data_IF_188587750264
#
_entry.id   IF_188587750264
#
_cell.length_a   1.000
_cell.length_b   1.000
_cell.length_c   1.000
_cell.angle_alpha   90.00
_cell.angle_beta   90.00
_cell.angle_gamma   90.00
#
_symmetry.space_group_name_H-M   'P 1'
#
loop_
_entity.id
_entity.type
_entity.pdbx_description
1 polymer ?
#
# COMPACT_ATOMS: atom_id res chain seq x y z
N UNK A 1 12.44 6.50 -13.53
CA UNK A 1 13.30 6.02 -14.59
C UNK A 1 14.95 5.63 -14.30
N UNK A 2 15.95 6.33 -13.60
CA UNK A 2 16.83 6.03 -14.07
C UNK A 2 17.60 4.78 -13.04
N UNK A 3 17.00 4.51 -11.99
CA UNK A 3 17.05 3.50 -10.91
C UNK A 3 16.33 2.14 -11.69
N UNK A 4 15.46 2.09 -12.53
CA UNK A 4 15.37 0.92 -13.60
C UNK A 4 16.01 0.90 -14.45
N UNK A 5 16.83 1.70 -15.31
CA UNK A 5 17.66 1.71 -16.31
C UNK A 5 18.84 0.69 -15.29
N UNK A 6 19.24 1.40 -14.02
CA UNK A 6 20.27 0.32 -13.31
C UNK A 6 19.99 -1.01 -13.32
N UNK A 7 18.94 -1.06 -12.93
CA UNK A 7 18.25 -2.39 -12.44
C UNK A 7 18.83 -3.38 -13.80
N UNK A 8 18.50 -2.71 -15.18
CA UNK A 8 18.45 -3.77 -15.79
C UNK A 8 19.74 -3.88 -16.13
N UNK A 9 20.79 -3.58 -16.26
CA UNK A 9 22.23 -3.05 -16.36
C UNK A 9 22.73 -4.09 -15.80
N UNK A 10 22.42 -4.23 -13.92
CA UNK A 10 22.96 -4.98 -13.36
C UNK A 10 22.28 -5.91 -13.11
N UNK A 11 21.44 -6.58 -13.43
CA UNK A 11 20.59 -7.64 -14.08
C UNK A 11 21.44 -8.46 -15.05
N UNK A 12 21.66 -8.23 -16.10
CA UNK A 12 22.11 -8.41 -17.15
C UNK A 12 23.97 -8.73 -16.42
N UNK A 13 24.68 -7.85 -15.91
CA UNK A 13 25.63 -8.26 -15.45
C UNK A 13 25.83 -9.58 -14.31
N UNK A 14 24.92 -9.59 -13.42
CA UNK A 14 24.76 -10.31 -12.71
C UNK A 14 24.17 -12.11 -13.03
N UNK A 15 23.89 -11.96 -14.06
CA UNK A 15 22.75 -12.75 -14.78
C UNK A 15 21.85 -13.22 -14.23
N UNK A 16 21.25 -12.42 -13.70
CA UNK A 16 19.82 -12.61 -13.38
C UNK A 16 18.46 -12.74 -13.78
N UNK A 17 17.42 -13.68 -13.39
CA UNK A 17 16.29 -13.68 -14.27
C UNK A 17 15.38 -12.71 -13.69
N UNK A 18 14.81 -12.81 -14.65
CA UNK A 18 13.38 -11.39 -14.57
C UNK A 18 12.58 -11.75 -13.30
N UNK A 19 12.35 -12.83 -12.65
CA UNK A 19 11.48 -13.08 -11.49
C UNK A 19 12.72 -12.65 -10.46
N UNK A 20 13.85 -13.35 -10.32
CA UNK A 20 14.35 -12.73 -8.99
C UNK A 20 14.73 -11.39 -8.79
N UNK A 21 14.96 -10.58 -9.88
CA UNK A 21 14.95 -9.12 -10.17
C UNK A 21 13.62 -8.88 -9.40
N UNK A 22 12.33 -9.17 -9.82
CA UNK A 22 10.95 -8.38 -9.37
C UNK A 22 10.66 -8.94 -7.33
N UNK A 23 11.43 -10.23 -7.34
CA UNK A 23 11.30 -10.94 -5.82
C UNK A 23 12.44 -9.96 -5.13
N UNK A 24 13.45 -9.29 -5.54
CA UNK A 24 14.24 -8.33 -4.82
C UNK A 24 14.03 -6.95 -4.84
N UNK A 25 13.62 -6.41 -5.66
CA UNK A 25 13.55 -5.01 -5.85
C UNK A 25 11.59 -4.76 -5.55
N UNK A 26 11.02 -5.22 -5.16
CA UNK A 26 9.43 -5.38 -4.71
C UNK A 26 9.42 -4.93 -3.76
N UNK A 27 8.65 -5.78 -2.87
CA UNK A 27 8.16 -5.69 -1.38
C UNK A 27 9.24 -6.00 -0.30
N UNK A 28 10.27 -6.48 -0.96
CA UNK A 28 11.70 -6.59 0.02
C UNK A 28 12.11 -5.44 0.65
N UNK A 29 12.48 -4.32 -0.69
CA UNK A 29 12.98 -2.97 -0.06
C UNK A 29 11.72 -2.12 -0.47
N UNK A 30 10.95 -2.54 0.01
CA UNK A 30 9.45 -1.54 0.56
C UNK A 30 9.34 -0.70 -0.72
N UNK A 31 8.95 -1.57 -1.79
CA UNK A 31 8.46 -1.22 -3.34
C UNK A 31 7.00 -1.74 -3.29
N UNK A 32 5.85 -1.44 -4.39
CA UNK A 32 5.02 -1.81 -5.02
C UNK A 32 5.23 -3.77 -4.85
N UNK A 33 4.30 -4.29 -5.21
CA UNK A 33 4.21 -6.00 -5.48
C UNK A 33 4.43 -6.16 -6.99
N UNK A 34 4.38 -5.22 -7.61
CA UNK A 34 4.80 -4.68 -9.18
C UNK A 34 5.67 -4.83 -9.51
N UNK A 35 6.69 -4.33 -8.31
CA UNK A 35 8.35 -4.41 -8.35
C UNK A 35 8.98 -3.87 -9.79
N UNK A 36 9.64 -4.39 -9.84
CA UNK A 36 10.66 -3.57 -11.42
C UNK A 36 10.05 -3.93 -12.98
N UNK A 37 9.93 -4.82 -13.47
CA UNK A 37 9.37 -5.73 -14.49
C UNK A 37 7.94 -5.58 -14.26
N UNK A 38 7.21 -6.44 -13.65
CA UNK A 38 5.42 -5.92 -13.47
C UNK A 38 5.51 -4.55 -13.51
N UNK A 39 5.99 -3.59 -12.98
CA UNK A 39 5.64 -1.84 -13.25
C UNK A 39 5.66 -1.96 -14.82
N UNK A 40 6.90 -2.38 -15.39
CA UNK A 40 7.36 -1.76 -16.96
C UNK A 40 6.09 -2.59 -17.53
N UNK A 41 5.54 -3.72 -17.36
CA UNK A 41 4.24 -4.46 -18.10
C UNK A 41 3.08 -3.42 -18.36
N UNK A 42 2.59 -3.09 -16.77
CA UNK A 42 1.65 -1.92 -16.71
C UNK A 42 1.76 -1.01 -17.50
N UNK A 43 2.93 0.04 -17.20
CA UNK A 43 3.03 0.89 -18.07
C UNK A 43 3.11 0.97 -19.43
N UNK A 44 4.02 -0.15 -19.92
CA UNK A 44 4.39 -0.20 -21.26
C UNK A 44 5.82 -0.22 -22.13
N UNK A 45 6.22 -1.19 -22.51
CA UNK A 45 7.92 -1.04 -22.69
C UNK A 45 8.41 -0.25 -23.35
N UNK A 46 7.59 0.30 -24.38
CA UNK A 46 7.65 1.01 -25.56
C UNK A 46 7.36 2.68 -24.85
N UNK A 47 6.54 2.81 -23.69
CA UNK A 47 6.36 4.12 -23.23
C UNK A 47 7.83 4.22 -22.19
N UNK A 48 8.29 3.09 -21.71
CA UNK A 48 9.45 3.03 -20.99
C UNK A 48 10.86 3.32 -21.42
N UNK A 49 10.69 2.53 -22.93
CA UNK A 49 11.81 3.10 -23.75
C UNK A 49 11.85 4.18 -24.30
N UNK A 50 10.99 5.06 -24.77
CA UNK A 50 10.25 6.56 -25.50
C UNK A 50 10.73 7.49 -23.88
N UNK A 51 10.77 6.83 -22.69
CA UNK A 51 11.17 7.86 -21.78
C UNK A 51 12.68 7.64 -21.34
N UNK A 52 13.09 6.53 -21.37
CA UNK A 52 14.31 5.97 -20.89
C UNK A 52 15.45 7.06 -22.26
N UNK A 53 15.25 6.98 -23.37
CA UNK A 53 15.73 7.58 -24.07
C UNK A 53 16.20 9.33 -24.45
N UNK A 54 15.26 9.62 -23.10
CA UNK A 54 15.16 11.00 -22.70
C UNK A 54 16.17 11.40 -21.58
N UNK A 55 16.49 10.63 -21.15
CA UNK A 55 17.15 10.75 -19.50
C UNK A 55 18.81 10.98 -19.79
N UNK A 56 18.85 11.90 -19.50
CA UNK A 56 20.52 12.60 -20.08
C UNK A 56 21.82 11.96 -19.49
N UNK A 57 21.90 11.34 -18.52
CA UNK A 57 22.49 10.30 -17.55
C UNK A 57 22.72 9.18 -17.55
N UNK A 58 22.68 8.68 -19.17
CA UNK A 58 22.99 7.49 -19.96
C UNK A 58 23.21 6.14 -19.45
N UNK A 59 22.05 5.33 -18.57
CA UNK A 59 22.49 4.19 -18.86
C UNK A 59 21.42 3.34 -20.07
N UNK A 60 22.48 2.78 -21.05
CA UNK A 60 21.63 2.46 -22.30
C UNK A 60 20.57 1.57 -21.74
N UNK A 61 19.72 1.55 -22.37
CA UNK A 61 18.66 0.01 -22.36
C UNK A 61 19.09 -0.88 -23.25
N UNK A 62 19.00 -2.18 -22.67
CA UNK A 62 19.80 -3.12 -23.43
C UNK A 62 19.49 -4.09 -24.99
N UNK A 63 19.32 -4.20 -25.37
CA UNK A 63 19.19 -4.46 -26.97
C UNK A 63 18.13 -5.38 -27.30
N UNK A 64 18.54 -6.39 -26.10
CA UNK A 64 16.95 -7.53 -26.32
C UNK A 64 15.51 -7.25 -25.45
N UNK A 65 15.90 -5.77 -25.20
CA UNK A 65 14.79 -5.02 -24.83
C UNK A 65 14.23 -4.33 -26.05
N UNK A 66 14.84 -3.91 -26.66
CA UNK A 66 14.56 -3.21 -27.63
C UNK A 66 13.69 -3.66 -28.46
N UNK A 67 14.52 -5.62 -28.98
CA UNK A 67 13.89 -6.16 -29.97
C UNK A 67 12.25 -6.91 -29.00
N UNK A 68 12.28 -6.80 -27.82
CA UNK A 68 10.76 -6.58 -27.21
C UNK A 68 10.11 -6.45 -27.89
N UNK A 69 9.92 -4.58 -27.51
CA UNK A 69 9.35 -3.76 -28.18
C UNK A 69 9.08 -4.21 -29.13
N UNK A 70 9.73 -4.07 -30.33
CA UNK A 70 10.20 -3.86 -32.14
C UNK A 70 9.26 -5.61 -32.02
N UNK A 71 8.71 -6.56 -31.55
CA UNK A 71 8.19 -7.33 -31.86
C UNK A 71 6.22 -7.41 -31.18
N UNK A 72 6.83 -6.00 -30.70
CA UNK A 72 5.17 -5.75 -30.20
C UNK A 72 4.65 -6.26 -28.69
N UNK A 73 5.57 -6.89 -28.02
CA UNK A 73 5.56 -7.04 -26.33
C UNK A 73 5.54 -5.92 -25.73
N UNK A 74 4.54 -5.58 -25.64
CA UNK A 74 4.32 -4.10 -25.12
C UNK A 74 3.98 -4.23 -24.02
N UNK A 75 3.62 -5.35 -22.93
CA UNK A 75 3.04 -5.21 -21.72
C UNK A 75 1.68 -5.81 -21.59
N UNK A 76 0.74 -5.25 -20.61
CA UNK A 76 -0.35 -5.47 -20.08
C UNK A 76 -1.77 -5.40 -21.33
N UNK A 77 -1.43 -3.86 -21.93
CA UNK A 77 -1.73 -3.37 -22.84
C UNK A 77 -2.03 -4.02 -24.25
N UNK A 78 -0.78 -5.98 -24.35
CA UNK A 78 -1.45 -6.36 -25.88
C UNK A 78 -0.82 -7.65 -25.16
N UNK A 79 -1.43 -8.01 -23.82
CA UNK A 79 -1.51 -9.41 -23.18
C UNK A 79 0.10 -10.62 -22.54
N UNK A 80 1.14 -9.22 -22.61
CA UNK A 80 2.23 -10.01 -23.74
C UNK A 80 3.42 -9.12 -23.43
N UNK A 81 4.39 -9.18 -22.50
CA UNK A 81 5.33 -8.01 -22.04
C UNK A 81 5.98 -9.78 -21.42
N UNK A 82 7.02 -8.51 -20.23
CA UNK A 82 8.13 -9.65 -19.29
C UNK A 82 7.44 -11.02 -19.02
N UNK A 83 5.90 -10.67 -18.70
CA UNK A 83 5.05 -11.86 -17.88
C UNK A 83 4.26 -12.01 -19.31
N UNK A 84 4.26 -13.27 -19.73
CA UNK A 84 2.26 -13.17 -20.29
C UNK A 84 1.45 -14.62 -19.79
N UNK A 85 0.51 -13.63 -19.54
CA UNK A 85 -0.51 -15.08 -19.13
C UNK A 85 -1.53 -15.45 -20.44
N UNK A 86 -1.33 -17.09 -20.10
CA UNK A 86 -2.33 -17.51 -21.02
C UNK A 86 -3.27 -17.96 -20.37
N UNK A 87 -5.10 -17.91 -20.60
CA UNK A 87 -6.15 -18.90 -19.61
C UNK A 87 -5.72 -20.48 -20.63
N UNK A 88 -5.49 -21.29 -19.53
CA UNK A 88 -6.15 -22.34 -19.84
C UNK A 88 -7.23 -23.08 -19.44
N UNK A 89 -7.75 -24.00 -19.30
CA UNK A 89 -8.81 -24.73 -18.88
C UNK A 89 -8.38 -24.89 -17.52
N UNK A 90 -7.31 -25.22 -17.19
CA UNK A 90 -7.32 -25.49 -15.66
C UNK A 90 -6.88 -23.90 -14.79
N UNK A 91 -7.24 -23.09 -15.17
CA UNK A 91 -6.98 -21.63 -14.76
C UNK A 91 -5.66 -21.01 -15.61
N UNK A 92 -5.18 -19.62 -15.16
CA UNK A 92 -4.13 -18.91 -16.10
C UNK A 92 -2.83 -19.17 -15.48
N UNK A 93 -1.85 -19.69 -16.58
CA UNK A 93 -0.42 -20.00 -16.48
C UNK A 93 0.29 -19.11 -16.67
N UNK A 94 1.08 -18.51 -16.08
CA UNK A 94 2.08 -17.59 -15.79
C UNK A 94 3.55 -17.80 -16.81
N UNK A 95 3.64 -17.43 -17.61
CA UNK A 95 5.24 -17.27 -18.58
C UNK A 95 6.13 -16.41 -18.50
N UNK A 96 7.66 -16.43 -17.93
CA UNK A 96 8.26 -15.14 -17.82
C UNK A 96 9.41 -14.82 -19.09
N UNK A 97 9.77 -14.19 -19.50
CA UNK A 97 10.22 -13.80 -20.47
C UNK A 97 11.66 -13.92 -19.90
N UNK A 98 13.07 -15.12 -20.98
CA UNK A 98 13.88 -15.58 -20.90
C UNK A 98 14.80 -14.69 -21.42
N UNK A 99 15.69 -13.50 -21.35
CA UNK A 99 16.56 -12.10 -21.80
C UNK A 99 17.75 -12.92 -22.12
N UNK A 100 18.38 -14.10 -22.07
CA UNK A 100 19.89 -14.53 -22.96
C UNK A 100 18.86 -15.41 -24.05
N UNK A 101 17.88 -16.27 -23.94
CA UNK A 101 17.32 -17.01 -25.09
C UNK A 101 16.48 -16.09 -26.04
N UNK A 102 15.53 -15.34 -25.29
CA UNK A 102 14.57 -14.35 -26.43
C UNK A 102 12.98 -15.45 -25.94
N UNK A 103 12.97 -16.47 -25.38
CA UNK A 103 11.99 -17.02 -25.19
C UNK A 103 11.20 -17.09 -23.76
N UNK A 104 9.60 -17.66 -23.63
CA UNK A 104 9.08 -17.65 -22.28
C UNK A 104 9.18 -19.06 -21.77
N UNK A 105 9.46 -19.08 -20.30
CA UNK A 105 9.62 -20.00 -19.79
C UNK A 105 8.87 -20.43 -18.70
N UNK A 106 7.98 -21.16 -17.52
CA UNK A 106 6.85 -21.55 -17.36
C UNK A 106 8.08 -20.67 -15.77
N UNK A 107 6.98 -20.12 -15.34
CA UNK A 107 7.44 -18.91 -13.96
C UNK A 107 7.65 -19.91 -12.88
N UNK A 108 9.01 -19.60 -12.62
CA UNK A 108 9.54 -20.37 -10.90
C UNK A 108 9.38 -19.39 -9.44
N UNK A 109 8.77 -19.97 -9.26
CA UNK A 109 8.90 -19.43 -7.43
C UNK A 109 10.56 -19.46 -7.18
N UNK A 110 11.19 -18.14 -6.77
CA UNK A 110 12.60 -18.76 -6.22
C UNK A 110 12.84 -16.49 -6.28
N UNK A 111 14.18 -16.52 -5.95
CA UNK A 111 14.95 -15.41 -6.58
C UNK A 111 15.66 -14.73 -5.05
N UNK A 112 15.35 -15.18 -3.87
CA UNK A 112 15.96 -15.35 -3.01
C UNK A 112 17.32 -15.38 -2.27
N UNK A 113 17.93 -16.29 -3.08
CA UNK A 113 18.89 -17.05 -2.68
C UNK A 113 20.00 -16.21 -1.56
N UNK A 114 20.75 -16.64 -0.64
CA UNK A 114 21.13 -16.13 0.16
C UNK A 114 20.91 -14.75 0.97
N UNK A 115 19.19 -14.27 0.77
CA UNK A 115 18.59 -13.33 1.46
C UNK A 115 17.90 -13.83 2.37
N UNK A 116 16.96 -15.07 2.17
CA UNK A 116 16.05 -15.74 2.96
C UNK A 116 15.84 -15.57 4.16
N UNK A 117 16.83 -15.02 4.91
CA UNK A 117 17.12 -14.91 6.52
C UNK A 117 16.65 -13.51 6.81
N UNK A 118 16.77 -12.52 5.84
CA UNK A 118 16.24 -11.46 5.60
C UNK A 118 14.79 -11.12 5.67
N UNK A 119 14.11 -12.21 4.84
CA UNK A 119 12.33 -12.00 4.44
C UNK A 119 12.02 -11.86 5.82
N UNK A 120 12.85 -12.87 7.24
CA UNK A 120 11.80 -13.36 8.24
C UNK A 120 11.89 -12.08 8.91
N UNK A 121 12.91 -10.68 8.60
CA UNK A 121 12.81 -9.08 9.53
C UNK A 121 11.29 -8.64 9.36
N UNK A 122 10.76 -8.11 10.51
CA UNK A 122 9.44 -7.60 10.39
C UNK A 122 9.62 -6.31 10.31
N UNK A 123 10.86 -5.35 10.12
CA UNK A 123 11.40 -4.09 9.46
C UNK A 123 11.99 -4.04 8.23
N UNK A 124 11.53 -3.11 7.42
CA UNK A 124 12.29 -2.99 6.33
C UNK A 124 13.81 -2.59 6.63
N UNK A 125 13.91 -1.91 7.51
CA UNK A 125 15.31 -1.00 7.90
C UNK A 125 16.17 -2.01 8.13
N UNK A 126 15.59 -3.23 9.07
CA UNK A 126 16.71 -4.15 9.27
C UNK A 126 17.28 -5.04 7.89
N UNK A 127 15.91 -5.42 7.28
CA UNK A 127 16.37 -5.98 5.90
C UNK A 127 17.61 -5.01 5.11
N UNK A 128 17.11 -3.58 5.03
CA UNK A 128 18.40 -3.42 4.39
C UNK A 128 19.61 -2.89 4.59
N UNK A 129 19.61 -2.92 6.05
CA UNK A 129 21.05 -3.25 6.50
C UNK A 129 22.01 -4.71 6.80
N UNK A 130 20.69 -5.54 6.43
CA UNK A 130 21.14 -6.98 5.91
C UNK A 130 21.88 -6.51 4.64
N UNK A 131 21.18 -5.96 3.68
CA UNK A 131 21.76 -6.25 2.04
C UNK A 131 23.10 -5.40 2.00
N UNK A 132 23.70 -4.70 3.33
CA UNK A 132 24.75 -3.76 2.87
C UNK A 132 25.92 -4.67 3.11
N UNK A 133 26.41 -5.86 3.55
CA UNK A 133 26.78 -7.04 3.51
C UNK A 133 26.39 -8.06 3.15
N UNK A 134 25.65 -8.18 2.26
CA UNK A 134 25.49 -9.70 2.02
C UNK A 134 26.64 -9.94 0.47
N UNK A 135 27.26 -10.85 0.34
CA UNK A 135 28.01 -11.07 -0.73
C UNK A 135 27.07 -12.15 -1.79
N UNK A 136 25.98 -12.60 -1.29
CA UNK A 136 24.91 -13.46 -2.32
C UNK A 136 24.67 -12.48 -3.84
N UNK A 137 24.44 -13.20 -4.90
CA UNK A 137 24.53 -12.45 -6.66
C UNK A 137 23.31 -11.34 -6.13
N UNK A 138 22.20 -11.38 -5.44
CA UNK A 138 21.20 -11.09 -4.83
C UNK A 138 20.99 -9.74 -3.94
N UNK A 139 22.54 -9.77 -3.03
CA UNK A 139 22.71 -9.03 -2.48
C UNK A 139 23.37 -7.59 -2.81
N UNK A 140 24.52 -8.66 -3.29
CA UNK A 140 25.07 -7.23 -4.67
C UNK A 140 24.69 -6.98 -5.64
N UNK A 141 23.37 -7.30 -6.14
CA UNK A 141 22.70 -6.91 -7.28
C UNK A 141 21.67 -5.37 -6.60
N UNK A 142 21.44 -5.66 -5.57
CA UNK A 142 20.96 -4.82 -4.68
C UNK A 142 21.48 -3.92 -3.98
N UNK A 143 22.64 -3.59 -3.65
CA UNK A 143 23.68 -2.96 -3.05
C UNK A 143 23.75 -2.02 -4.37
N UNK A 144 24.59 -2.77 -5.56
CA UNK A 144 24.56 -2.23 -6.49
C UNK A 144 23.29 -1.06 -7.26
N UNK A 145 22.72 -1.28 -7.00
CA UNK A 145 20.97 -0.63 -7.54
C UNK A 145 20.67 0.35 -6.33
N UNK A 146 20.38 -0.35 -5.59
CA UNK A 146 20.43 1.26 -4.54
C UNK A 146 22.00 1.90 -4.60
N UNK A 147 22.71 1.95 -4.40
CA UNK A 147 23.93 2.73 -3.89
C UNK A 147 23.84 3.49 -5.52
N UNK A 148 23.66 3.13 -6.47
CA UNK A 148 23.32 4.21 -7.84
C UNK A 148 22.33 5.01 -7.69
N UNK A 149 21.26 4.38 -7.16
CA UNK A 149 20.00 5.16 -7.28
C UNK A 149 20.14 6.27 -6.02
N UNK A 150 20.66 6.31 -5.16
CA UNK A 150 20.66 7.14 -3.99
C UNK A 150 22.46 7.91 -4.26
N UNK A 151 23.08 7.91 -4.73
CA UNK A 151 23.84 8.78 -5.24
C UNK A 151 23.36 9.62 -6.56
N UNK A 152 22.18 9.14 -7.34
CA UNK A 152 22.04 10.23 -8.44
C UNK A 152 20.91 10.98 -7.93
N UNK A 153 20.00 10.54 -6.70
CA UNK A 153 19.25 11.22 -5.93
C UNK A 153 19.97 12.29 -5.40
N UNK A 154 21.02 12.10 -4.74
CA UNK A 154 21.70 13.26 -4.07
C UNK A 154 22.40 13.99 -5.31
N UNK A 155 23.34 13.92 -6.47
CA UNK A 155 23.36 14.66 -7.28
C UNK A 155 22.65 15.72 -7.88
N UNK A 156 21.15 15.14 -7.89
CA UNK A 156 20.63 16.02 -8.63
C UNK A 156 19.45 16.94 -7.48
N UNK A 157 20.27 16.70 -5.65
CA UNK A 157 19.81 17.93 -5.36
C UNK A 157 20.81 19.84 -5.06
N UNK A 158 20.01 20.57 -5.44
CA UNK A 158 19.51 20.96 -5.73
C UNK A 158 18.74 21.38 -7.06
N UNK A 159 18.71 20.66 -7.96
CA UNK A 159 18.51 20.59 -9.42
C UNK A 159 16.78 20.22 -9.86
N UNK A 160 16.49 19.43 -9.47
CA UNK A 160 15.25 18.69 -9.33
C UNK A 160 14.31 19.40 -8.09
N UNK A 161 14.92 19.32 -7.02
CA UNK A 161 13.84 19.64 -6.05
C UNK A 161 14.70 20.34 -4.77
N UNK A 162 14.25 21.25 -3.92
CA UNK A 162 15.06 22.16 -2.82
C UNK A 162 15.16 21.80 -1.81
N UNK A 163 14.86 20.19 -1.73
CA UNK A 163 15.22 19.31 -0.23
C UNK A 163 15.05 18.00 -0.36
N UNK A 164 15.29 17.21 0.62
CA UNK A 164 15.72 16.06 0.52
C UNK A 164 13.91 15.08 0.49
N UNK A 165 13.54 15.96 1.74
CA UNK A 165 12.27 15.53 1.95
C UNK A 165 11.22 15.80 0.42
N UNK A 166 11.22 16.21 -0.24
CA UNK A 166 10.54 16.68 -1.46
C UNK A 166 10.75 15.58 -2.64
N UNK A 167 11.88 15.07 -2.44
CA UNK A 167 12.68 13.77 -3.39
C UNK A 167 11.70 12.33 -2.81
N UNK A 168 11.84 12.08 -1.72
CA UNK A 168 11.32 11.55 -0.52
C UNK A 168 10.21 11.34 -1.05
N UNK A 169 8.87 12.16 -0.76
CA UNK A 169 7.75 12.50 -1.18
C UNK A 169 7.30 11.88 -2.11
N UNK A 170 7.96 12.50 -3.43
CA UNK A 170 7.84 12.11 -4.97
C UNK A 170 7.78 10.96 -5.26
N UNK A 171 8.91 10.28 -5.10
CA UNK A 171 9.19 8.70 -4.98
C UNK A 171 7.79 8.03 -4.01
N UNK A 172 7.51 8.48 -2.74
CA UNK A 172 6.63 7.69 -2.05
C UNK A 172 4.87 8.15 -2.38
N UNK A 173 4.88 9.21 -2.72
CA UNK A 173 3.48 9.59 -3.28
C UNK A 173 3.34 9.06 -4.93
N UNK A 174 4.02 9.13 -6.10
CA UNK A 174 4.14 9.02 -7.26
C UNK A 174 4.43 7.73 -7.85
N UNK A 175 5.83 6.79 -7.40
CA UNK A 175 5.81 5.47 -7.32
C UNK A 175 5.58 4.51 -6.39
N UNK A 176 4.90 5.02 -5.27
CA UNK A 176 3.88 4.10 -4.03
C UNK A 176 5.25 3.20 -3.11
N UNK A 177 6.36 4.22 -3.15
CA UNK A 177 7.66 3.44 -2.11
C UNK A 177 7.14 3.49 -0.97
N UNK A 178 7.41 2.63 0.19
CA UNK A 178 7.50 2.58 1.44
C UNK A 178 8.19 4.02 2.35
N UNK A 179 9.51 3.77 1.68
CA UNK A 179 10.83 4.35 1.84
C UNK A 179 11.32 5.89 1.14
N UNK A 180 11.15 6.84 0.91
CA UNK A 180 11.86 7.41 -0.33
C UNK A 180 14.16 6.99 -0.50
N UNK A 181 14.05 7.82 -0.95
CA UNK A 181 15.32 7.36 -1.32
C UNK A 181 16.67 8.06 -0.44
N UNK A 182 16.23 8.87 0.89
CA UNK A 182 16.63 9.40 1.43
C UNK A 182 16.78 8.31 2.91
N UNK A 183 15.59 8.33 3.11
CA UNK A 183 14.46 7.47 4.13
C UNK A 183 15.24 6.03 4.40
N UNK A 184 15.55 5.58 3.25
CA UNK A 184 15.93 4.02 2.86
C UNK A 184 17.55 4.15 2.89
N UNK A 185 18.22 5.30 2.17
CA UNK A 185 19.78 5.58 2.97
C UNK A 185 19.98 5.42 4.18
N UNK A 186 18.65 6.02 5.07
CA UNK A 186 19.18 6.12 6.58
C UNK A 186 19.09 4.38 7.16
N UNK A 187 18.12 3.92 6.60
CA UNK A 187 17.52 2.12 6.53
C UNK A 187 18.72 1.79 6.33
N UNK A 188 20.05 1.95 5.28
CA UNK A 188 21.20 1.34 5.54
C UNK A 188 22.06 1.32 6.16
N UNK A 189 21.86 3.46 6.86
CA UNK A 189 23.12 3.80 7.65
C UNK A 189 24.03 4.71 6.90
N UNK A 190 23.94 5.92 6.62
CA UNK A 190 24.53 6.73 6.27
C UNK A 190 25.64 6.51 6.25
N UNK A 191 26.46 6.72 7.39
CA UNK A 191 28.05 6.93 7.85
C UNK A 191 29.06 5.55 7.27
N UNK A 192 28.11 4.34 7.17
CA UNK A 192 28.89 3.14 6.91
C UNK A 192 28.64 2.85 5.44
N UNK A 193 27.04 3.25 4.72
CA UNK A 193 27.47 3.22 3.74
C UNK A 193 27.79 4.08 2.73
N UNK A 194 28.21 5.68 2.90
CA UNK A 194 29.60 6.04 2.65
C UNK A 194 30.64 5.78 2.48
N UNK A 195 31.51 5.14 3.33
CA UNK A 195 32.69 4.54 3.64
C UNK A 195 32.56 3.20 2.66
N UNK A 196 31.67 2.39 2.63
CA UNK A 196 31.58 1.47 1.57
C UNK A 196 31.49 2.16 0.17
N UNK A 197 31.22 2.96 -0.09
CA UNK A 197 31.16 3.65 -1.48
C UNK A 197 32.14 4.41 -2.05
N UNK A 198 32.92 5.23 -0.56
CA UNK A 198 34.23 5.58 -0.82
C UNK A 198 35.32 4.06 -1.26
N UNK A 199 35.32 3.30 -0.31
CA UNK A 199 35.90 2.40 -0.78
C UNK A 199 36.00 1.33 -2.01
N UNK A 200 34.67 1.75 -2.86
CA UNK A 200 34.45 0.86 -4.17
C UNK A 200 34.91 2.26 -4.73
N UNK A 201 35.36 3.53 -4.60
CA UNK A 201 35.81 4.05 -5.64
C UNK A 201 34.47 5.54 -6.06
N UNK A 202 33.35 5.16 -5.41
CA UNK A 202 32.69 6.19 -5.88
C UNK A 202 32.80 7.81 -5.29
N UNK A 203 32.24 8.57 -6.21
CA UNK A 203 32.26 9.93 -5.63
C UNK A 203 30.84 10.46 -5.09
N UNK A 204 31.11 11.20 -3.48
CA UNK A 204 30.33 11.48 -2.99
C UNK A 204 29.92 12.77 -3.29
N UNK A 205 28.47 12.93 -2.96
CA UNK A 205 28.25 14.83 -3.14
C UNK A 205 28.57 15.65 -1.59
N UNK A 206 29.45 16.59 -2.00
CA UNK A 206 30.15 17.37 -1.11
C UNK A 206 28.89 17.59 -0.05
N UNK A 207 27.77 17.96 -0.35
CA UNK A 207 26.86 18.06 0.58
C UNK A 207 26.66 17.22 2.01
N UNK A 208 26.46 15.88 1.19
CA UNK A 208 26.73 14.34 2.21
C UNK A 208 28.29 14.65 2.79
N UNK A 209 29.15 14.85 2.85
CA UNK A 209 30.56 14.59 3.30
C UNK A 209 30.89 16.13 4.20
N UNK A 210 29.98 17.37 4.12
CA UNK A 210 29.61 18.34 4.93
C UNK A 210 29.17 17.65 6.26
N UNK A 211 27.91 17.18 5.86
CA UNK A 211 27.14 16.45 6.77
C UNK A 211 27.23 15.42 7.88
N UNK A 212 28.25 14.00 7.13
CA UNK A 212 29.05 13.71 7.96
C UNK A 212 30.11 14.44 8.84
N UNK A 213 30.85 15.10 8.42
CA UNK A 213 32.05 15.90 9.27
C UNK A 213 31.67 16.88 9.90
N UNK A 214 30.16 17.40 10.07
CA UNK A 214 29.49 17.82 11.01
C UNK A 214 29.02 16.83 12.05
N UNK A 215 29.09 15.62 12.02
CA UNK A 215 28.98 14.55 13.26
C UNK A 215 27.48 13.70 12.88
N UNK A 216 26.72 14.54 11.78
CA UNK A 216 25.52 13.50 11.68
C UNK A 216 25.08 12.16 10.52
N UNK A 217 24.34 11.38 11.37
CA UNK A 217 24.34 10.38 11.41
C UNK A 217 23.45 9.56 10.24
N UNK A 218 22.35 10.44 9.90
CA UNK A 218 20.98 9.84 9.04
C UNK A 218 20.57 11.38 8.53
N UNK A 219 19.76 11.42 7.67
CA UNK A 219 19.59 12.35 7.16
C UNK A 219 18.50 13.01 7.89
N UNK A 220 17.37 12.32 8.53
CA UNK A 220 16.25 12.46 9.34
C UNK A 220 16.40 11.94 11.08
N UNK A 221 16.02 13.25 11.64
CA UNK A 221 15.94 12.79 13.09
C UNK A 221 14.70 13.30 13.53
N UNK A 222 14.04 12.32 14.90
CA UNK A 222 12.65 12.64 14.95
C UNK A 222 12.79 12.46 17.08
N UNK A 223 12.37 13.56 17.47
CA UNK A 223 12.32 14.28 18.63
C UNK A 223 10.70 14.63 18.84
N UNK A 224 10.35 14.31 20.39
CA UNK A 224 9.15 14.38 20.92
C UNK A 224 8.08 14.31 19.96
N UNK A 225 7.99 13.39 18.93
CA UNK A 225 6.93 13.15 17.85
C UNK A 225 7.07 13.87 16.29
N UNK A 226 7.93 15.26 16.39
CA UNK A 226 8.29 15.84 15.25
C UNK A 226 9.54 15.58 14.95
N UNK A 227 9.04 15.44 13.58
CA UNK A 227 10.28 15.02 12.36
C UNK A 227 11.07 16.35 11.81
N UNK A 228 12.45 15.72 11.90
CA UNK A 228 13.47 16.93 11.43
C UNK A 228 14.52 16.55 10.13
N UNK A 229 14.84 17.11 9.54
CA UNK A 229 15.73 17.02 8.51
C UNK A 229 16.98 17.69 8.38
N UNK A 230 18.13 17.16 7.79
CA UNK A 230 19.46 17.67 7.61
C UNK A 230 19.09 18.65 6.32
N UNK A 231 19.05 20.18 6.06
CA UNK A 231 19.60 20.54 4.73
C UNK A 231 20.62 20.71 4.55
N UNK A 232 21.04 20.80 3.25
CA UNK A 232 22.55 20.54 2.25
C UNK A 232 23.51 20.98 3.15
N UNK A 233 23.12 21.98 3.93
CA UNK A 233 24.35 22.90 4.90
C UNK A 233 24.57 21.96 6.23
N UNK A 234 23.40 21.22 6.62
CA UNK A 234 24.04 20.64 7.76
C UNK A 234 22.73 21.39 8.83
N UNK A 235 22.16 22.62 8.72
CA UNK A 235 21.22 23.12 9.26
C UNK A 235 19.85 22.08 9.45
N UNK A 236 19.35 22.07 10.81
CA UNK A 236 18.33 21.10 11.27
C UNK A 236 17.36 21.69 10.83
N UNK A 237 16.40 21.37 10.11
CA UNK A 237 14.61 22.05 9.72
C UNK A 237 13.93 20.94 10.10
N UNK A 238 12.66 21.57 10.25
CA UNK A 238 11.25 21.19 10.80
C UNK A 238 11.15 20.38 9.61
N UNK A 239 10.55 19.42 9.57
CA UNK A 239 9.38 18.90 8.32
C UNK A 239 8.11 19.40 8.55
N UNK A 240 7.65 20.72 7.67
CA UNK A 240 6.93 20.94 7.17
C UNK A 240 5.43 20.17 7.33
N UNK A 241 5.12 19.64 8.16
CA UNK A 241 3.90 18.66 8.15
C UNK A 241 2.56 20.07 7.88
N UNK A 242 1.91 19.80 6.45
CA UNK A 242 0.81 20.20 6.60
C UNK A 242 -0.46 19.55 7.11
N UNK A 243 -1.04 20.76 7.96
CA UNK A 243 -1.86 20.64 8.82
C UNK A 243 -2.12 18.96 9.25
N UNK A 244 -1.45 18.55 10.76
CA UNK A 244 -0.92 17.56 10.61
C UNK A 244 -2.32 16.23 10.16
N UNK A 245 -1.82 15.80 9.52
CA UNK A 245 -3.68 14.88 9.34
C UNK A 245 -3.52 13.76 10.10
N UNK A 246 -4.03 13.96 11.70
CA UNK A 246 -4.21 13.06 12.63
C UNK A 246 -4.19 11.92 12.38
N UNK A 247 -3.28 10.62 12.45
CA UNK A 247 -3.66 9.26 12.31
C UNK A 247 -3.83 8.60 13.63
N UNK A 248 -5.02 7.62 13.17
CA UNK A 248 -5.43 6.72 14.63
C UNK A 248 -3.90 6.36 15.18
N UNK A 249 -3.54 5.89 15.04
CA UNK A 249 -1.76 5.59 15.53
C UNK A 249 -1.35 6.95 16.31
N UNK A 250 -1.44 8.01 16.39
CA UNK A 250 -0.69 8.96 16.80
C UNK A 250 -1.62 9.23 18.62
N UNK A 251 -2.90 7.83 18.65
CA UNK A 251 -3.71 7.95 19.97
C UNK A 251 -3.35 6.72 20.47
N UNK A 252 -2.70 5.66 19.51
CA UNK A 252 -2.29 4.46 19.98
C UNK A 252 -1.52 4.54 21.32
N UNK A 253 -1.97 3.69 22.01
CA UNK A 253 -0.59 3.19 23.16
C UNK A 253 -0.80 4.43 24.37
N UNK A 254 -1.47 5.63 24.39
CA UNK A 254 -1.75 6.21 25.74
C UNK A 254 -2.77 6.24 26.15
N UNK A 255 -2.29 6.35 27.41
CA UNK A 255 -3.57 5.56 28.75
C UNK A 255 -5.07 6.73 28.22
N UNK A 256 -4.39 7.72 28.22
CA UNK A 256 -5.22 8.90 28.28
C UNK A 256 -6.43 8.72 26.99
N UNK A 257 -6.10 8.36 26.10
CA UNK A 257 -7.30 8.06 24.71
C UNK A 257 -7.51 6.56 24.40
N UNK A 258 -7.17 5.70 25.29
CA UNK A 258 -7.79 4.37 24.61
C UNK A 258 -9.25 4.28 25.40
N UNK A 259 -10.09 3.91 25.16
CA UNK A 259 -11.32 3.37 25.82
C UNK A 259 -11.77 2.49 25.93
N UNK A 260 -11.82 1.32 24.72
CA UNK A 260 -11.90 -0.30 24.95
C UNK A 260 -11.25 -0.78 23.93
N UNK A 261 -11.22 -2.29 23.70
CA UNK A 261 -10.58 -2.73 22.31
C UNK A 261 -10.69 -4.64 22.69
N UNK A 262 -10.73 -4.94 21.54
CA UNK A 262 -10.49 -6.47 21.37
C UNK A 262 -9.78 -6.74 20.34
N UNK A 263 -9.70 -8.40 19.69
CA UNK A 263 -8.89 -8.89 19.02
C UNK A 263 -8.76 -8.00 17.33
N UNK A 264 -10.01 -7.65 17.30
CA UNK A 264 -10.24 -6.98 15.78
C UNK A 264 -10.66 -5.30 15.65
N UNK A 265 -11.12 -4.60 16.60
CA UNK A 265 -11.27 -3.28 16.54
C UNK A 265 -10.37 -2.67 18.07
N UNK A 266 -9.94 -1.24 18.31
CA UNK A 266 -10.42 -0.20 19.18
C UNK A 266 -10.65 0.84 19.32
N UNK A 267 -11.45 0.96 20.16
CA UNK A 267 -12.09 2.63 20.31
C UNK A 267 -10.86 3.45 21.34
N UNK A 268 -11.13 4.72 20.54
CA UNK A 268 -10.02 5.45 21.16
C UNK A 268 -10.86 7.23 21.05
N UNK A 269 -10.47 8.05 22.13
CA UNK A 269 -10.78 9.75 21.73
C UNK A 269 -10.08 10.07 21.69
N UNK A 270 -10.49 10.52 20.69
CA UNK A 270 -9.86 11.68 19.29
C UNK A 270 -9.79 13.20 19.52
N UNK A 271 -10.45 13.33 20.72
CA UNK A 271 -10.28 14.93 21.27
C UNK A 271 -11.92 15.32 20.84
N UNK A 272 -12.41 16.70 21.21
CA UNK A 272 -13.77 16.91 20.82
C UNK A 272 -14.43 16.63 21.02
N UNK A 273 -14.62 16.05 22.11
CA UNK A 273 -15.94 14.83 22.62
C UNK A 273 -16.05 13.84 21.03
N UNK A 274 -14.74 13.28 20.61
CA UNK A 274 -15.50 12.40 19.46
C UNK A 274 -14.77 11.04 19.69
N UNK A 275 -15.29 10.25 19.73
CA UNK A 275 -14.38 8.37 19.47
C UNK A 275 -14.32 8.16 18.07
N UNK A 276 -12.88 7.61 17.78
CA UNK A 276 -12.57 6.16 16.62
C UNK A 276 -12.77 5.08 16.85
N UNK A 277 -13.62 4.23 16.45
CA UNK A 277 -13.90 3.02 16.11
C UNK A 277 -12.78 2.23 14.79
N UNK A 278 -11.44 1.98 15.51
CA UNK A 278 -10.59 1.80 14.44
C UNK A 278 -10.33 -0.09 14.57
N UNK A 279 -10.54 -0.60 13.45
CA UNK A 279 -10.20 -1.88 13.13
C UNK A 279 -8.88 -2.43 12.74
N UNK A 280 -8.29 -3.30 13.13
CA UNK A 280 -7.37 -4.17 12.77
C UNK A 280 -7.12 -5.66 13.17
N UNK A 281 -8.24 -6.63 12.43
CA UNK A 281 -8.48 -7.63 12.21
C UNK A 281 -7.35 -7.91 11.09
N UNK A 282 -6.92 -8.88 10.49
CA UNK A 282 -6.13 -9.03 9.50
C UNK A 282 -6.97 -8.86 8.31
N UNK A 283 -6.49 -7.69 7.64
CA UNK A 283 -7.35 -7.31 5.97
C UNK A 283 -8.62 -6.47 6.45
N UNK A 284 -8.94 -6.41 7.97
CA UNK A 284 -9.41 -5.33 8.81
C UNK A 284 -11.10 -6.29 7.80
N UNK A 285 -11.14 -7.89 7.71
CA UNK A 285 -11.85 -8.86 7.54
C UNK A 285 -12.93 -8.76 8.81
N UNK A 286 -14.43 -8.45 9.01
CA UNK A 286 -15.46 -8.86 9.42
C UNK A 286 -15.88 -10.25 9.96
N UNK A 287 -15.49 -10.25 11.38
CA UNK A 287 -15.88 -11.08 12.48
C UNK A 287 -16.87 -11.11 13.53
N UNK A 288 -16.66 -11.89 14.53
CA UNK A 288 -17.60 -11.60 15.88
C UNK A 288 -16.74 -10.28 16.24
N UNK A 289 -14.83 -10.51 16.20
CA UNK A 289 -14.68 -9.36 17.23
C UNK A 289 -14.89 -7.95 16.58
N UNK A 290 -14.84 -7.27 15.34
CA UNK A 290 -15.88 -5.87 14.93
C UNK A 290 -16.83 -6.08 14.84
N UNK A 291 -17.62 -7.01 14.94
CA UNK A 291 -18.95 -7.00 15.22
C UNK A 291 -19.82 -6.33 16.79
N UNK A 292 -19.08 -7.12 17.98
CA UNK A 292 -19.18 -6.71 19.13
C UNK A 292 -18.37 -5.56 19.06
N UNK A 293 -17.38 -4.67 18.26
CA UNK A 293 -16.82 -3.48 18.88
C UNK A 293 -17.88 -2.49 18.25
N UNK A 294 -18.49 -2.51 17.00
CA UNK A 294 -19.07 -1.85 16.89
C UNK A 294 -20.69 -1.68 17.90
N UNK A 295 -21.03 -2.61 18.41
CA UNK A 295 -22.25 -3.00 19.32
C UNK A 295 -21.56 -1.65 20.61
N UNK A 296 -20.65 -2.09 20.82
CA UNK A 296 -19.95 -1.72 22.33
C UNK A 296 -19.25 0.10 22.27
N UNK A 297 -18.89 0.12 20.72
CA UNK A 297 -18.51 1.36 20.51
C UNK A 297 -19.97 2.60 20.57
N UNK A 298 -21.09 2.09 19.86
CA UNK A 298 -22.35 2.65 19.81
C UNK A 298 -22.49 3.04 21.18
N UNK A 299 -22.51 1.69 22.11
CA UNK A 299 -23.34 1.70 23.70
C UNK A 299 -22.22 3.00 24.45
N UNK A 300 -21.10 3.09 24.20
CA UNK A 300 -20.36 4.24 24.96
C UNK A 300 -20.19 5.52 24.07
N UNK A 301 -20.70 5.90 22.56
CA UNK A 301 -20.57 7.32 22.00
C UNK A 301 -22.10 7.62 22.22
N UNK A 302 -23.26 6.89 22.30
CA UNK A 302 -24.46 7.33 22.85
C UNK A 302 -24.27 7.63 24.53
N UNK A 303 -23.69 7.47 25.31
CA UNK A 303 -23.29 8.10 26.62
C UNK A 303 -22.86 9.46 26.88
N UNK A 304 -21.51 9.35 26.25
CA UNK A 304 -20.15 10.13 26.89
C UNK A 304 -19.53 10.81 25.41
N UNK A 305 -20.06 10.43 24.42
CA UNK A 305 -19.24 10.88 23.00
C UNK A 305 -20.33 12.27 22.42
N UNK A 306 -19.73 13.10 21.38
CA UNK A 306 -20.93 13.80 20.66
C UNK A 306 -20.67 12.65 18.80
N UNK A 307 -20.33 12.14 18.65
CA UNK A 307 -20.19 11.50 17.43
C UNK A 307 -19.52 10.50 17.62
N UNK A 308 -19.33 9.57 16.49
CA UNK A 308 -18.35 8.04 16.16
C UNK A 308 -17.80 8.36 15.08
N UNK A 309 -16.24 8.17 14.67
CA UNK A 309 -15.76 8.14 13.48
C UNK A 309 -15.10 6.64 13.29
N UNK A 310 -15.88 6.21 11.99
CA UNK A 310 -15.25 4.75 11.86
C UNK A 310 -14.08 4.67 10.82
N UNK A 311 -13.06 4.52 11.67
CA UNK A 311 -11.38 5.08 10.43
C UNK A 311 -10.35 3.93 11.25
N UNK A 312 -9.02 4.00 10.33
CA UNK A 312 -8.06 2.91 10.93
C UNK A 312 -6.88 3.22 10.01
N UNK A 313 -5.38 3.26 10.39
CA UNK A 313 -4.40 3.68 9.47
C UNK A 313 -3.90 2.15 8.88
N UNK A 314 -4.54 1.50 8.23
CA UNK A 314 -4.70 0.48 7.53
C UNK A 314 -4.16 0.46 6.23
N UNK A 315 -3.37 -0.78 5.18
CA UNK A 315 -3.27 -0.85 3.91
C UNK A 315 -4.83 -0.51 3.10
N UNK A 316 -6.23 -0.77 3.48
CA UNK A 316 -7.41 -1.32 2.98
C UNK A 316 -8.00 -0.64 4.46
N UNK A 317 -9.12 -0.05 3.66
CA UNK A 317 -10.22 -0.17 4.87
C UNK A 317 -10.84 -1.32 5.43
N UNK A 318 -11.86 -2.03 4.39
CA UNK A 318 -12.15 -3.44 4.37
C UNK A 318 -12.30 -4.39 3.14
N UNK A 319 -12.28 -5.62 3.47
CA UNK A 319 -12.73 -5.97 2.53
C UNK A 319 -13.21 -7.57 2.68
N UNK A 320 -14.40 -7.03 3.34
CA UNK A 320 -15.92 -7.58 3.75
C UNK A 320 -15.48 -8.62 4.89
N UNK A 321 -16.49 -9.31 4.73
CA UNK A 321 -17.04 -10.88 5.79
C UNK A 321 -15.78 -11.96 5.53
N UNK A 322 -15.16 -12.19 6.39
CA UNK A 322 -14.15 -13.27 6.43
C UNK A 322 -14.84 -14.48 5.47
N UNK A 323 -14.41 -14.25 4.34
CA UNK A 323 -15.06 -15.59 3.68
C UNK A 323 -14.41 -17.16 3.66
N UNK A 324 -13.44 -17.13 4.14
CA UNK A 324 -12.94 -18.35 4.95
C UNK A 324 -13.67 -18.77 5.56
N UNK A 325 -13.91 -18.03 6.70
CA UNK A 325 -15.21 -18.59 8.05
C UNK A 325 -16.28 -19.16 7.40
N UNK A 326 -16.79 -18.16 6.90
CA UNK A 326 -18.52 -18.49 6.22
C UNK A 326 -18.28 -19.62 5.67
N UNK A 327 -17.39 -19.80 4.79
CA UNK A 327 -17.38 -21.34 3.64
C UNK A 327 -16.84 -22.46 5.10
N UNK A 328 -16.22 -22.73 5.80
CA UNK A 328 -15.64 -23.37 6.78
C UNK A 328 -17.52 -23.87 7.04
N UNK A 329 -18.04 -22.96 7.56
CA UNK A 329 -19.69 -22.95 8.75
C UNK A 329 -20.06 -23.53 8.18
N UNK A 330 -20.81 -23.25 6.54
CA UNK A 330 -21.32 -24.45 5.61
C UNK A 330 -20.83 -25.06 4.46
N UNK A 331 -19.52 -25.78 4.74
CA UNK A 331 -18.83 -26.75 4.62
C UNK A 331 -19.60 -28.30 5.74
N UNK A 332 -19.49 -27.45 6.57
CA UNK A 332 -19.59 -28.27 8.43
C UNK A 332 -21.27 -27.97 8.46
N UNK A 333 -21.78 -27.39 7.50
CA UNK A 333 -23.06 -27.82 7.85
C UNK A 333 -23.80 -26.77 9.00
N UNK A 334 -23.18 -25.98 9.79
CA UNK A 334 -23.39 -25.42 10.71
C UNK A 334 -24.23 -23.68 10.44
N UNK A 335 -25.42 -24.11 9.78
CA UNK A 335 -26.25 -23.05 9.50
C UNK A 335 -26.59 -21.94 10.35
N UNK A 336 -27.33 -22.36 11.35
CA UNK A 336 -26.98 -21.74 13.12
C UNK A 336 -26.34 -20.51 13.03
N UNK A 337 -24.75 -21.08 12.54
CA UNK A 337 -23.71 -19.83 13.26
C UNK A 337 -23.60 -18.92 11.97
N UNK A 338 -23.88 -19.63 11.02
CA UNK A 338 -23.88 -18.55 9.45
C UNK A 338 -25.05 -17.34 9.31
N UNK A 339 -26.27 -18.02 10.50
CA UNK A 339 -27.55 -17.56 10.54
C UNK A 339 -27.14 -16.40 11.68
N UNK A 340 -26.69 -16.68 12.93
CA UNK A 340 -26.19 -15.81 14.05
C UNK A 340 -25.29 -14.57 13.52
N UNK A 341 -23.91 -15.16 12.43
CA UNK A 341 -22.92 -14.06 12.50
C UNK A 341 -24.15 -12.98 11.19
N UNK A 342 -24.47 -13.41 10.30
CA UNK A 342 -25.20 -12.46 9.75
C UNK A 342 -26.55 -11.56 10.39
N UNK A 343 -27.51 -12.11 11.02
CA UNK A 343 -28.07 -11.34 11.84
C UNK A 343 -27.21 -10.34 13.52
N UNK A 344 -26.33 -10.62 13.71
CA UNK A 344 -25.33 -9.79 14.43
C UNK A 344 -24.54 -8.86 13.64
N UNK A 345 -24.48 -9.10 12.16
CA UNK A 345 -23.73 -8.31 11.20
C UNK A 345 -24.76 -7.29 11.29
N UNK A 346 -26.27 -7.66 10.85
CA UNK A 346 -27.35 -6.61 10.16
C UNK A 346 -27.68 -5.62 11.45
N UNK A 347 -27.87 -6.35 12.93
CA UNK A 347 -27.98 -5.44 13.77
C UNK A 347 -27.03 -4.43 14.13
N UNK A 348 -25.44 -5.00 13.80
CA UNK A 348 -24.76 -3.56 14.13
C UNK A 348 -24.69 -2.67 13.15
N UNK A 349 -25.31 -3.16 12.05
CA UNK A 349 -24.94 -1.96 10.82
C UNK A 349 -27.04 -1.45 11.17
N UNK A 350 -27.82 -1.98 11.85
CA UNK A 350 -28.87 -1.22 12.33
C UNK A 350 -28.59 -0.26 13.51
N UNK A 351 -27.27 -0.80 14.17
CA UNK A 351 -27.10 0.18 15.39
C UNK A 351 -25.91 1.47 14.98
N UNK A 352 -25.85 1.16 13.75
CA UNK A 352 -24.80 2.44 12.92
C UNK A 352 -26.29 2.95 12.85
N UNK A 353 -27.15 2.57 11.89
CA UNK A 353 -27.91 3.52 11.07
C UNK A 353 -29.07 4.73 12.31
N UNK A 354 -29.83 3.93 13.65
CA UNK A 354 -30.25 4.58 14.59
C UNK A 354 -29.52 4.98 15.80
N UNK A 355 -28.45 4.96 15.43
CA UNK A 355 -27.43 5.76 16.99
C UNK A 355 -27.56 7.12 16.83
N UNK A 356 -27.82 7.63 18.47
CA UNK A 356 -28.34 8.61 18.70
C UNK A 356 -27.09 9.97 18.30
N UNK A 357 -25.88 9.35 18.44
CA UNK A 357 -25.21 10.30 18.02
C UNK A 357 -24.58 10.26 16.40
N UNK A 358 -24.04 11.40 15.93
CA UNK A 358 -23.92 11.10 14.07
C UNK A 358 -22.50 9.96 14.45
N UNK A 359 -22.93 9.14 13.00
CA UNK A 359 -21.61 8.19 12.70
C UNK A 359 -21.03 8.53 11.49
N UNK A 360 -19.85 9.00 11.56
CA UNK A 360 -19.18 9.21 9.89
C UNK A 360 -18.18 8.09 9.75
N UNK A 361 -18.34 7.00 8.32
CA UNK A 361 -17.55 6.48 8.36
C UNK A 361 -15.97 7.20 7.51
N UNK A 362 -15.23 7.38 7.33
CA UNK A 362 -13.95 7.53 6.80
C UNK A 362 -13.65 6.47 5.77
N UNK A 363 -13.76 5.80 4.80
CA UNK A 363 -13.20 4.86 3.98
C UNK A 363 -12.24 5.40 3.01
N UNK A 364 -10.98 4.45 2.79
CA UNK A 364 -9.84 4.89 2.35
C UNK A 364 -9.56 2.94 1.45
N UNK A 365 -8.55 3.02 0.44
CA UNK A 365 -8.63 2.18 -0.03
C UNK A 365 -10.05 0.98 -0.96
N UNK A 366 -9.40 -0.23 -0.26
CA UNK A 366 -10.63 -1.14 -0.60
C UNK A 366 -11.76 -1.45 -0.08
N UNK A 367 -12.57 -0.88 0.13
CA UNK A 367 -14.07 -0.77 1.05
C UNK A 367 -15.46 -1.36 0.16
N UNK A 368 -14.78 -3.33 0.47
CA UNK A 368 -16.01 -4.07 -0.10
C UNK A 368 -16.56 -5.20 0.34
N UNK A 369 -17.47 -5.06 -0.05
CA UNK A 369 -19.26 -5.80 0.42
C UNK A 369 -19.56 -5.98 1.73
N UNK A 370 -18.94 -6.54 2.93
CA UNK A 370 -19.60 -5.82 4.51
C UNK A 370 -18.64 -4.86 5.03
N UNK A 371 -17.38 -4.54 4.29
CA UNK A 371 -16.63 -3.37 4.66
C UNK A 371 -17.52 -1.77 3.66
N UNK A 372 -18.27 -2.05 3.28
CA UNK A 372 -19.27 -1.31 2.30
C UNK A 372 -20.65 -1.21 3.10
N UNK A 373 -21.11 -2.68 2.73
CA UNK A 373 -22.49 -2.43 4.51
C UNK A 373 -22.35 -1.48 5.38
N UNK A 374 -21.14 -1.50 5.98
CA UNK A 374 -20.72 -0.55 7.49
C UNK A 374 -20.70 0.68 7.32
N UNK A 375 -20.25 1.32 5.93
CA UNK A 375 -20.48 2.07 5.35
C UNK A 375 -21.88 2.80 4.89
N UNK A 376 -22.88 1.93 4.29
CA UNK A 376 -23.95 2.41 3.85
C UNK A 376 -25.25 3.31 4.90
N UNK A 377 -25.10 2.78 6.35
CA UNK A 377 -25.55 2.60 7.37
C UNK A 377 -25.89 4.41 8.10
N UNK A 378 -24.32 5.04 7.21
CA UNK A 378 -23.76 5.85 8.38
C UNK A 378 -24.37 7.18 8.03
N UNK A 379 -24.35 8.03 9.14
CA UNK A 379 -25.15 9.27 9.43
C UNK A 379 -24.48 10.09 7.64
N UNK A 380 -22.88 9.97 7.70
CA UNK A 380 -21.62 10.16 6.67
C UNK A 380 -20.89 9.26 6.21
N UNK A 381 -20.80 9.67 4.92
CA UNK A 381 -19.26 8.67 4.70
C UNK A 381 -18.58 9.87 4.35
N UNK A 382 -17.44 9.79 4.57
CA UNK A 382 -16.35 11.04 3.88
C UNK A 382 -15.30 9.97 3.46
N UNK A 383 -15.61 9.52 2.36
CA UNK A 383 -14.22 8.97 1.74
C UNK A 383 -13.08 9.33 1.19
N UNK A 384 -12.13 8.55 1.09
CA UNK A 384 -10.80 9.04 0.55
C UNK A 384 -10.99 9.06 -0.89
N UNK A 385 -10.02 10.07 -1.72
CA UNK A 385 -10.19 10.39 -3.05
C UNK A 385 -9.88 9.20 -3.49
N UNK A 386 -9.32 7.98 -2.67
CA UNK A 386 -8.52 6.72 -3.22
C UNK A 386 -9.08 5.42 -3.10
N UNK A 387 -10.90 6.05 -2.61
CA UNK A 387 -11.79 4.74 -1.88
C UNK A 387 -12.21 3.87 -3.62
N UNK A 388 -11.91 2.62 -3.17
CA UNK A 388 -12.58 1.88 -4.38
C UNK A 388 -13.56 0.98 -3.59
N UNK A 389 -14.78 1.27 -3.38
CA UNK A 389 -16.11 1.06 -2.96
C UNK A 389 -17.01 0.05 -3.45
N UNK A 390 -17.60 -0.82 -3.37
CA UNK A 390 -18.34 -1.66 -4.13
C UNK A 390 -18.86 -2.70 -2.97
N UNK A 391 -19.94 -3.27 -3.51
CA UNK A 391 -20.41 -4.48 -2.88
C UNK A 391 -20.23 -5.55 -3.97
N UNK A 392 -19.38 -6.66 -4.04
CA UNK A 392 -19.00 -7.38 -4.37
C UNK A 392 -19.34 -8.96 -4.19
N UNK A 393 -20.38 -9.44 -3.24
CA UNK A 393 -20.67 -10.36 -3.11
C UNK A 393 -21.07 -11.65 -3.88
N UNK A 394 -21.76 -10.99 -5.44
CA UNK A 394 -22.30 -11.83 -6.26
C UNK A 394 -20.83 -12.27 -7.21
N UNK A 395 -19.93 -11.57 -7.17
CA UNK A 395 -18.50 -12.26 -7.81
C UNK A 395 -18.23 -13.62 -6.99
N UNK A 396 -18.81 -14.28 -5.72
CA UNK A 396 -18.45 -15.20 -5.05
C UNK A 396 -19.84 -15.74 -5.15
N UNK A 397 -21.01 -15.57 -5.68
CA UNK A 397 -22.32 -16.45 -5.64
C UNK A 397 -22.79 -16.17 -3.92
N UNK A 398 -22.45 -15.21 -3.90
CA UNK A 398 -22.93 -14.71 -2.28
C UNK A 398 -24.12 -13.10 -2.58
N UNK A 399 -25.22 -12.60 -1.82
CA UNK A 399 -25.56 -11.27 -1.41
C UNK A 399 -25.38 -10.87 -0.49
N UNK A 400 -25.07 -9.56 -0.70
CA UNK A 400 -25.24 -8.14 0.14
C UNK A 400 -26.10 -8.41 1.24
N UNK A 401 -25.33 -9.34 2.45
CA UNK A 401 -26.82 -9.70 3.58
C UNK A 401 -26.69 -8.96 4.65
N UNK A 402 -25.38 -8.37 4.54
CA UNK A 402 -25.61 -7.31 5.87
C UNK A 402 -26.73 -6.28 5.87
N UNK A 403 -27.09 -5.73 5.20
CA UNK A 403 -28.04 -4.71 4.58
C UNK A 403 -27.50 -3.95 3.57
N UNK A 404 -26.61 -4.05 2.67
CA UNK A 404 -26.42 -3.50 1.71
C UNK A 404 -27.13 -3.45 0.57
N UNK A 405 -28.12 -4.50 0.08
CA UNK A 405 -28.88 -4.27 -0.89
C UNK A 405 -30.23 -3.31 -0.43
N UNK A 406 -30.15 -3.32 0.87
CA UNK A 406 -31.13 -2.08 1.54
C UNK A 406 -30.80 -1.12 1.59
N UNK A 407 -29.73 -0.72 2.08
CA UNK A 407 -28.91 1.05 2.34
C UNK A 407 -28.71 1.06 1.19
N UNK A 408 -28.17 0.60 -0.09
CA UNK A 408 -28.11 1.14 -1.25
C UNK A 408 -29.61 1.45 -1.89
N UNK A 409 -30.03 0.65 -2.11
CA UNK A 409 -31.52 0.93 -2.21
C UNK A 409 -32.12 2.40 -1.66
N UNK A 410 -32.20 2.38 -0.27
CA UNK A 410 -32.70 3.29 0.09
C UNK A 410 -31.49 4.81 -0.38
N UNK A 411 -30.56 4.76 -0.69
CA UNK A 411 -29.81 5.77 -0.39
C UNK A 411 -30.10 6.75 -2.11
N UNK A 412 -30.34 5.39 -2.97
CA UNK A 412 -30.30 5.80 -4.56
C UNK A 412 -32.53 6.76 -4.07
N UNK A 413 -33.10 6.13 -3.27
CA UNK A 413 -34.56 6.58 -3.34
C UNK A 413 -34.74 7.75 -2.32
N UNK A 414 -33.72 8.27 -1.49
CA UNK A 414 -33.73 9.09 -0.54
C UNK A 414 -34.26 10.31 -0.97
N UNK A 415 -33.48 10.84 -1.91
CA UNK A 415 -34.10 12.11 -2.77
C UNK A 415 -35.02 12.34 -3.42
N UNK A 416 -35.73 11.06 -3.84
CA UNK A 416 -37.31 10.76 -4.03
C UNK A 416 -38.45 11.24 -3.16
N UNK A 417 -37.98 10.75 -1.84
CA UNK A 417 -38.91 10.25 -0.58
C UNK A 417 -39.44 12.18 -1.08
N UNK A 418 -38.37 12.50 -0.62
CA UNK A 418 -39.16 13.95 -0.57
C UNK A 418 -39.71 14.70 -2.03
N UNK A 419 -39.72 14.37 -3.00
CA UNK A 419 -40.68 14.26 -4.28
C UNK A 419 -42.51 13.51 -4.00
N UNK A 420 -43.29 14.10 -5.03
CA UNK A 420 -44.85 13.93 -5.03
C UNK A 420 -44.49 12.11 -4.50
N UNK A 421 -45.78 11.66 -4.00
CA UNK A 421 -45.85 10.11 -3.70
C UNK A 421 -46.37 9.58 -5.13
N UNK A 422 -46.23 10.12 -5.89
CA UNK A 422 -46.68 9.36 -7.51
C UNK A 422 -45.35 9.15 -8.67
N UNK A 423 -44.40 9.25 -7.98
CA UNK A 423 -42.70 9.28 -8.41
C UNK A 423 -42.66 7.47 -8.62
N UNK A 424 -42.14 7.09 -9.84
CA UNK A 424 -41.96 5.94 -10.04
C UNK A 424 -40.38 5.68 -9.74
N UNK A 425 -40.47 4.71 -8.49
CA UNK A 425 -39.28 4.49 -7.94
C UNK A 425 -38.54 3.63 -8.80
N UNK A 426 -38.85 2.64 -9.99
CA UNK A 426 -38.26 1.60 -11.33
C UNK A 426 -36.78 2.30 -11.67
N UNK A 427 -36.57 3.30 -12.21
CA UNK A 427 -35.14 3.95 -12.22
C UNK A 427 -34.52 3.88 -11.42
N UNK A 428 -34.32 4.50 -10.28
CA UNK A 428 -33.54 4.07 -9.06
C UNK A 428 -33.18 2.95 -8.63
N UNK A 429 -34.21 2.33 -8.90
CA UNK A 429 -34.27 0.44 -7.90
C UNK A 429 -32.86 -0.04 -9.52
N UNK A 430 -33.51 0.48 -10.90
CA UNK A 430 -32.43 -0.27 -11.78
C UNK A 430 -31.12 0.18 -11.60
N UNK A 431 -30.94 1.41 -10.99
CA UNK A 431 -29.44 2.13 -10.81
C UNK A 431 -28.93 1.82 -9.82
N UNK A 432 -29.30 0.83 -8.82
CA UNK A 432 -28.98 0.05 -7.70
C UNK A 432 -28.92 -1.20 -7.87
N UNK A 433 -29.33 -1.39 -8.57
CA UNK A 433 -29.27 -3.13 -9.30
C UNK A 433 -29.02 -3.23 -10.71
#
# INVERSE_FOLDING_TARGET
VYGMMVTLEEMVKKGLSIEEVDALTGTFIGRPKSATFRTLDMVGLDIFLHVANNVPDHVQVPSWFQGMVEKGQLGDKNGKGFYWKKKGNKGSEISVYNWETGEYTPRRKGGMAGLETLLSAKNIKTRLKGVMNNQSPGGQFLWEVLKKTLLYSAHKIPEIAEDLVKIDQGMKWGFNWDLGPFELWDGLGLVKSVERMKNEGERIPDWIETLIAQGKTSFYEKEQGVRYFHTLTGERTEEERREQLEKVRDYQGKKSTSICGNAGASLYDIGDDVACLAFHSPNQAIGYDIIDMIHTSIQEVEKNYRGLVIHHDGGQFCVGANLMMVLMEAQDENWDEVEDMVHRFQQANQRIKYCKKPVVVAPFGMTLGGGAEICLPASRIQASAETYMGLVETGVGLIPAGGGCKELLLRYTESVDELDEKVDLQPFVNKAF
#
